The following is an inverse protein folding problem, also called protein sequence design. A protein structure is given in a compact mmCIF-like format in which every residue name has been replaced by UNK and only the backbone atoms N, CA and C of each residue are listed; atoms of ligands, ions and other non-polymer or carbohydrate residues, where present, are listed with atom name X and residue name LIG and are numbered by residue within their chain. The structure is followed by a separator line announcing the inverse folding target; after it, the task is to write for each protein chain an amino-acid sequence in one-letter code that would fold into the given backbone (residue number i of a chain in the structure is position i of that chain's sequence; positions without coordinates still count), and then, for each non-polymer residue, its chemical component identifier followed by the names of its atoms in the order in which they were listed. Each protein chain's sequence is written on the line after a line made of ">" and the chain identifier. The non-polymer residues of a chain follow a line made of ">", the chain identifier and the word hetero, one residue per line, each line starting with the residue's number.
data_IF_468600484127
#
_entry.id   IF_468600484127
#
_cell.length_a   1.000
_cell.length_b   1.000
_cell.length_c   1.000
_cell.angle_alpha   90.00
_cell.angle_beta   90.00
_cell.angle_gamma   90.00
#
_symmetry.space_group_name_H-M   'P 1'
#
loop_
_entity.id
_entity.type
_entity.pdbx_description
1 polymer ?
#
# COMPACT_ATOMS: atom_id res chain seq x y z
N UNK A 1 17.88 -19.33 0.02
CA UNK A 1 16.10 -19.79 -0.51
C UNK A 1 15.84 -18.52 0.04
N UNK A 2 14.64 -17.69 0.04
CA UNK A 2 13.79 -16.62 0.56
C UNK A 2 12.93 -17.64 1.34
N UNK A 3 12.59 -16.78 2.65
CA UNK A 3 11.51 -17.53 3.17
C UNK A 3 10.15 -17.58 2.21
N UNK A 4 9.89 -16.57 1.20
CA UNK A 4 8.76 -16.44 0.33
C UNK A 4 8.83 -17.59 -0.62
N UNK A 5 10.19 -17.84 -0.99
CA UNK A 5 9.89 -19.10 -2.17
C UNK A 5 9.62 -20.33 -1.38
N UNK A 6 10.03 -20.93 0.19
CA UNK A 6 9.28 -22.03 0.69
C UNK A 6 8.17 -22.21 0.94
N UNK A 7 7.85 -20.87 1.31
CA UNK A 7 6.13 -20.56 1.28
C UNK A 7 5.10 -20.69 0.21
N UNK A 8 5.66 -20.37 -0.60
CA UNK A 8 5.35 -20.35 -2.22
C UNK A 8 5.17 -21.59 -2.80
N UNK A 9 6.40 -22.42 -2.30
CA UNK A 9 6.36 -23.98 -2.79
C UNK A 9 5.46 -25.20 -1.70
N UNK A 10 4.95 -24.39 -0.54
CA UNK A 10 3.74 -25.09 0.42
C UNK A 10 2.44 -24.53 -0.11
N UNK A 11 2.45 -23.32 -0.36
CA UNK A 11 0.87 -23.27 -0.25
C UNK A 11 0.82 -21.93 -1.85
N UNK A 12 1.41 -22.79 -2.37
CA UNK A 12 1.19 -21.62 -3.98
C UNK A 12 -0.40 -22.24 -4.67
N UNK A 13 -0.90 -22.90 -4.11
CA UNK A 13 -2.10 -23.28 -4.73
C UNK A 13 -3.16 -22.87 -4.44
N UNK A 14 -2.72 -22.15 -3.10
CA UNK A 14 -3.81 -21.17 -2.90
C UNK A 14 -4.04 -20.40 -2.83
N UNK A 15 -3.38 -19.60 -3.92
CA UNK A 15 -3.15 -17.93 -4.38
C UNK A 15 -4.32 -17.96 -4.81
N UNK A 16 -5.20 -16.95 -4.94
CA UNK A 16 -6.27 -16.19 -5.40
C UNK A 16 -5.75 -15.41 -6.89
N UNK A 17 -6.15 -16.05 -7.57
CA UNK A 17 -5.40 -15.61 -9.13
C UNK A 17 -6.58 -14.54 -9.54
N UNK A 18 -5.54 -13.32 -9.92
CA UNK A 18 -6.54 -12.10 -9.88
C UNK A 18 -7.08 -11.69 -8.61
N UNK A 19 -6.78 -11.30 -7.99
CA UNK A 19 -6.99 -10.89 -6.45
C UNK A 19 -7.08 -9.49 -6.93
N UNK A 20 -6.06 -8.50 -7.45
CA UNK A 20 -6.53 -7.59 -7.20
C UNK A 20 -8.00 -6.88 -8.22
N UNK A 21 -8.00 -7.50 -9.22
CA UNK A 21 -8.81 -7.42 -10.46
C UNK A 21 -10.45 -7.61 -8.89
N UNK A 22 -10.63 -8.37 -8.79
CA UNK A 22 -11.68 -8.61 -7.95
C UNK A 22 -11.64 -7.62 -6.74
N UNK A 23 -10.71 -6.92 -6.20
CA UNK A 23 -10.69 -6.30 -5.02
C UNK A 23 -11.29 -4.68 -5.88
N UNK A 24 -10.49 -4.48 -6.89
CA UNK A 24 -10.96 -3.23 -7.69
C UNK A 24 -12.41 -3.16 -8.31
N UNK A 25 -12.70 -4.15 -8.82
CA UNK A 25 -14.41 -4.10 -8.92
C UNK A 25 -15.06 -4.59 -7.53
N UNK A 26 -14.77 -4.84 -7.05
CA UNK A 26 -15.62 -5.10 -5.60
C UNK A 26 -15.71 -3.67 -5.30
N UNK A 27 -14.50 -2.77 -4.87
CA UNK A 27 -14.56 -1.08 -4.55
C UNK A 27 -15.79 0.20 -5.62
N UNK A 28 -15.42 -0.70 -6.81
CA UNK A 28 -16.71 -0.03 -7.99
C UNK A 28 -17.30 -0.12 -7.41
N UNK A 29 -17.91 -1.34 -7.51
CA UNK A 29 -19.96 -1.62 -7.36
C UNK A 29 -20.09 -1.10 -5.76
N UNK A 30 -19.13 -1.33 -4.67
CA UNK A 30 -19.54 -0.65 -3.41
C UNK A 30 -19.57 0.74 -3.60
N UNK A 31 -18.51 1.11 -4.04
CA UNK A 31 -18.66 3.48 -4.24
C UNK A 31 -19.94 3.36 -5.18
N UNK A 32 -20.39 2.47 -6.24
CA UNK A 32 -21.37 2.79 -6.86
C UNK A 32 -22.96 2.37 -6.05
N UNK A 33 -22.96 1.87 -5.24
CA UNK A 33 -23.92 1.76 -4.34
C UNK A 33 -24.27 2.34 -3.41
N UNK A 34 -22.51 3.31 -2.94
CA UNK A 34 -22.82 4.21 -1.64
C UNK A 34 -23.64 5.38 -2.64
N UNK A 35 -22.85 5.94 -3.95
CA UNK A 35 -23.40 7.18 -4.48
C UNK A 35 -24.81 7.21 -4.86
N UNK A 36 -25.24 6.17 -5.12
CA UNK A 36 -26.37 6.08 -6.28
C UNK A 36 -27.99 5.44 -4.88
N UNK A 37 -27.46 4.42 -4.15
CA UNK A 37 -28.48 4.38 -3.24
C UNK A 37 -28.36 4.38 -1.57
N UNK A 38 -27.25 3.95 -0.98
CA UNK A 38 -27.60 4.60 0.11
C UNK A 38 -26.14 5.19 0.60
N UNK A 39 -25.89 6.45 0.64
CA UNK A 39 -24.29 7.09 1.58
C UNK A 39 -23.63 6.78 2.46
N UNK A 40 -24.81 6.43 3.28
CA UNK A 40 -24.20 5.67 4.56
C UNK A 40 -23.86 4.23 4.79
N UNK A 41 -23.83 3.83 3.60
CA UNK A 41 -23.20 2.32 3.51
C UNK A 41 -22.24 2.26 3.71
N UNK A 42 -21.28 3.22 3.64
CA UNK A 42 -20.09 3.38 4.26
C UNK A 42 -19.60 2.62 5.81
N UNK A 43 -20.54 3.42 6.47
CA UNK A 43 -21.13 2.69 7.95
C UNK A 43 -21.09 1.40 8.39
N UNK A 44 -21.69 0.65 7.42
CA UNK A 44 -21.49 -0.56 7.36
C UNK A 44 -20.11 -1.64 7.28
N UNK A 45 -19.63 -1.24 6.60
CA UNK A 45 -18.33 -2.04 5.59
C UNK A 45 -16.89 -1.48 6.06
N UNK A 46 -16.83 -0.82 7.08
CA UNK A 46 -15.70 0.29 7.76
C UNK A 46 -15.02 -0.70 8.62
N UNK A 47 -14.02 -0.87 8.84
CA UNK A 47 -13.50 -1.52 9.78
C UNK A 47 -13.54 -0.92 11.12
N UNK A 48 -14.11 -1.60 12.00
CA UNK A 48 -14.85 -1.15 13.78
C UNK A 48 -13.96 -2.20 14.37
N UNK A 49 -13.39 -1.95 15.59
CA UNK A 49 -13.50 -2.82 16.55
C UNK A 49 -13.99 -3.41 17.44
N UNK A 50 -14.47 -2.66 17.97
CA UNK A 50 -16.21 -2.29 18.38
C UNK A 50 -17.44 -3.11 17.36
N UNK A 51 -17.67 -2.90 16.74
CA UNK A 51 -18.71 -3.83 15.52
C UNK A 51 -18.38 -5.30 15.68
N UNK A 52 -17.12 -5.34 15.34
CA UNK A 52 -15.82 -7.05 15.04
C UNK A 52 -16.72 -7.71 17.10
N UNK A 53 -16.38 -7.49 17.69
CA UNK A 53 -16.32 -7.15 19.31
C UNK A 53 -17.98 -7.89 19.31
N UNK A 54 -19.09 -7.36 18.44
CA UNK A 54 -20.37 -6.71 18.64
C UNK A 54 -20.78 -7.95 17.75
N UNK A 55 -20.15 -8.90 16.82
CA UNK A 55 -20.40 -10.17 16.01
C UNK A 55 -20.22 -9.90 14.86
N UNK A 56 -20.00 -8.74 14.26
CA UNK A 56 -19.95 -8.45 12.63
C UNK A 56 -18.43 -8.73 12.04
N UNK A 57 -18.26 -9.81 11.93
CA UNK A 57 -17.05 -10.45 11.21
C UNK A 57 -16.75 -9.95 10.23
N UNK A 58 -17.62 -9.56 9.42
CA UNK A 58 -17.63 -9.66 8.01
C UNK A 58 -16.43 -8.66 7.45
N UNK A 59 -16.85 -7.08 8.79
CA UNK A 59 -16.16 -6.01 8.54
C UNK A 59 -14.62 -6.44 8.18
N UNK A 60 -13.87 -7.91 8.58
CA UNK A 60 -12.65 -8.07 8.27
C UNK A 60 -12.26 -8.04 6.88
N UNK A 61 -13.51 -8.54 6.19
CA UNK A 61 -12.93 -8.48 4.86
C UNK A 61 -13.62 -7.52 3.97
N UNK A 62 -15.14 -7.13 4.38
CA UNK A 62 -15.82 -5.45 4.02
C UNK A 62 -15.00 -4.48 3.37
N UNK A 63 -14.20 -4.34 4.62
CA UNK A 63 -13.36 -3.00 4.75
C UNK A 63 -12.48 -2.71 3.15
N UNK A 64 -11.86 -4.14 2.68
CA UNK A 64 -10.92 -3.91 1.83
C UNK A 64 -11.93 -3.38 0.51
N UNK A 65 -13.43 -3.44 0.34
CA UNK A 65 -13.93 -3.04 -0.50
C UNK A 65 -14.84 -1.43 -0.32
N UNK A 66 -14.01 -1.34 0.95
CA UNK A 66 -14.25 0.37 0.67
C UNK A 66 -13.60 1.20 -0.31
N UNK A 67 -14.37 2.17 -0.66
CA UNK A 67 -14.25 3.32 -1.97
C UNK A 67 -12.72 4.24 -1.53
N UNK A 68 -11.53 3.91 -1.64
CA UNK A 68 -10.84 4.84 -1.44
C UNK A 68 -10.58 5.96 -2.87
N UNK A 69 -11.80 6.37 -3.25
CA UNK A 69 -11.67 6.81 -4.54
C UNK A 69 -12.94 8.09 -4.63
N UNK A 70 -13.83 8.05 -3.18
CA UNK A 70 -15.07 8.94 -3.54
C UNK A 70 -14.89 10.44 -3.15
N UNK A 71 -13.84 11.01 -3.40
CA UNK A 71 -13.23 11.84 -3.03
C UNK A 71 -13.52 13.07 -3.86
N UNK A 72 -13.41 12.82 -5.11
CA UNK A 72 -13.47 13.88 -6.09
C UNK A 72 -13.69 13.27 -7.52
N UNK A 73 -14.04 14.02 -8.62
CA UNK A 73 -14.52 13.48 -9.88
C UNK A 73 -13.56 13.01 -10.80
N UNK A 74 -12.47 12.73 -10.57
CA UNK A 74 -11.06 11.80 -10.61
C UNK A 74 -11.08 10.81 -10.16
N UNK A 75 -11.90 10.42 -8.96
CA UNK A 75 -11.75 9.33 -8.16
C UNK A 75 -11.91 8.01 -8.90
N UNK A 76 -12.17 7.62 -10.35
CA UNK A 76 -12.25 6.37 -11.44
C UNK A 76 -11.23 6.38 -11.70
N UNK A 77 -10.69 7.26 -12.09
CA UNK A 77 -9.02 7.03 -12.50
C UNK A 77 -8.11 6.80 -11.80
N UNK A 78 -9.03 7.12 -10.51
CA UNK A 78 -7.44 6.73 -9.32
C UNK A 78 -7.44 5.07 -9.47
N UNK A 79 -8.84 4.55 -9.13
CA UNK A 79 -9.35 3.05 -9.10
C UNK A 79 -8.78 2.44 -10.24
N UNK A 80 -8.62 3.35 -11.57
CA UNK A 80 -8.28 2.47 -12.71
C UNK A 80 -6.68 1.99 -12.37
N UNK A 81 -6.30 3.15 -12.04
CA UNK A 81 -4.63 3.31 -11.50
C UNK A 81 -4.17 2.40 -10.97
N UNK A 82 -4.95 2.11 -9.86
CA UNK A 82 -4.19 0.80 -8.88
C UNK A 82 -5.42 -0.50 -9.38
N UNK A 83 -5.79 -0.56 -10.20
CA UNK A 83 -6.05 -1.75 -10.88
C UNK A 83 -5.08 -2.15 -11.52
N UNK A 84 -4.21 -0.88 -12.35
CA UNK A 84 -2.98 -1.42 -13.48
C UNK A 84 -1.78 -1.32 -12.74
N UNK A 85 -1.67 -0.47 -11.37
CA UNK A 85 -0.49 -1.17 -10.89
C UNK A 85 -0.18 -2.46 -10.14
N UNK A 86 -1.28 -3.15 -9.67
CA UNK A 86 -2.13 -4.13 -9.20
C UNK A 86 -1.55 -4.99 -10.13
N UNK A 87 -2.22 -5.09 -10.96
CA UNK A 87 -2.00 -6.05 -12.48
C UNK A 87 -0.44 -6.32 -12.47
N UNK A 88 0.55 -5.18 -12.62
CA UNK A 88 1.93 -5.26 -12.88
C UNK A 88 2.81 -5.89 -11.97
N UNK A 89 2.22 -5.37 -10.97
CA UNK A 89 3.06 -6.32 -9.84
C UNK A 89 2.28 -7.74 -9.68
N UNK A 90 1.41 -8.21 -9.91
CA UNK A 90 0.83 -9.75 -10.44
C UNK A 90 2.02 -10.25 -10.98
N UNK A 91 1.61 -9.55 -12.37
CA UNK A 91 2.62 -10.08 -13.86
C UNK A 91 4.39 -10.72 -13.32
N UNK A 92 4.78 -9.87 -12.38
CA UNK A 92 6.34 -9.47 -12.13
C UNK A 92 6.58 -10.16 -11.15
N UNK A 93 6.01 -10.69 -10.29
CA UNK A 93 5.90 -11.33 -8.52
C UNK A 93 5.02 -12.64 -9.27
N UNK A 94 4.13 -13.12 -9.76
CA UNK A 94 3.23 -14.15 -9.55
C UNK A 94 2.31 -13.91 -8.17
N UNK A 95 0.48 -14.88 -8.67
CA UNK A 95 -0.20 -14.77 -7.77
C UNK A 95 0.11 -14.61 -6.67
N UNK A 96 1.02 -15.38 -6.16
CA UNK A 96 1.31 -16.41 -4.45
C UNK A 96 1.71 -15.09 -3.89
N UNK A 97 2.55 -14.31 -4.58
CA UNK A 97 3.34 -13.56 -3.73
C UNK A 97 2.70 -12.31 -3.39
N UNK A 98 1.98 -11.56 -4.51
CA UNK A 98 0.80 -10.50 -4.49
C UNK A 98 -0.14 -11.16 -3.39
N UNK A 99 -0.68 -11.92 -3.23
CA UNK A 99 -1.70 -12.50 -2.15
C UNK A 99 -0.90 -12.47 -1.07
N UNK A 100 -0.13 -13.32 -0.92
CA UNK A 100 0.94 -12.77 0.59
C UNK A 100 1.44 -11.63 1.14
N UNK A 101 1.44 -10.34 -0.24
CA UNK A 101 1.90 -9.21 0.38
C UNK A 101 0.23 -8.32 0.72
N UNK A 102 -0.29 -8.36 0.26
CA UNK A 102 -1.87 -7.81 0.36
C UNK A 102 -1.98 -8.61 1.87
N UNK A 103 -2.25 -9.97 2.12
CA UNK A 103 -2.67 -10.45 3.09
C UNK A 103 -1.53 -10.03 3.84
N UNK A 104 -0.22 -9.68 4.19
CA UNK A 104 0.61 -9.09 5.49
C UNK A 104 0.08 -7.56 5.70
N UNK A 105 -0.72 -7.15 4.81
CA UNK A 105 -0.99 -5.56 4.72
C UNK A 105 -2.35 -5.79 4.86
N UNK A 106 -3.02 -6.76 5.37
CA UNK A 106 -4.30 -6.61 5.80
C UNK A 106 -4.15 -7.26 7.26
N UNK A 107 -4.16 -7.99 7.97
CA UNK A 107 -3.25 -8.61 8.55
C UNK A 107 -2.69 -7.35 9.41
N UNK A 108 -1.58 -6.12 9.09
CA UNK A 108 -1.29 -5.31 9.48
C UNK A 108 -2.49 -4.41 10.08
N UNK A 109 -3.71 -4.11 9.32
CA UNK A 109 -5.07 -3.32 9.52
C UNK A 109 -5.25 -3.77 10.32
N UNK A 110 -5.58 -5.14 10.60
CA UNK A 110 -6.37 -5.34 11.13
C UNK A 110 -6.08 -5.67 12.80
N UNK A 111 -4.37 -5.43 12.77
CA UNK A 111 -3.50 -5.54 14.40
C UNK A 111 -3.89 -3.80 14.41
N UNK A 112 -3.60 -2.84 13.90
CA UNK A 112 -3.75 -1.82 13.97
C UNK A 112 -5.45 -1.22 14.22
N UNK A 113 -6.09 -1.82 13.69
CA UNK A 113 -8.04 -1.27 13.88
C UNK A 113 -7.89 -2.06 15.32
N UNK A 114 -7.51 -3.40 16.22
CA UNK A 114 -7.64 -3.84 17.23
C UNK A 114 -6.71 -2.94 18.47
N UNK A 115 -5.84 -2.56 17.98
CA UNK A 115 -5.07 -1.07 18.85
C UNK A 115 -5.77 0.67 18.73
N UNK A 116 -6.41 0.54 18.06
CA UNK A 116 -6.39 2.26 17.50
C UNK A 116 -8.10 2.61 17.45
N UNK A 117 -8.79 1.11 17.72
CA UNK A 117 -10.31 1.35 17.38
C UNK A 117 -11.27 0.94 16.02
N UNK A 118 -9.95 1.51 14.91
CA UNK A 118 -10.48 1.65 13.27
C UNK A 118 -9.52 1.30 12.13
N UNK A 119 -9.89 0.86 11.41
CA UNK A 119 -8.88 0.30 9.95
C UNK A 119 -9.68 1.21 8.89
N UNK A 120 -8.38 1.19 8.24
CA UNK A 120 -8.64 1.64 6.60
C UNK A 120 -8.08 0.94 5.82
N UNK A 121 -8.54 0.38 4.77
CA UNK A 121 -7.85 -0.08 3.48
C UNK A 121 -6.85 0.64 2.93
N UNK A 122 -6.68 2.09 3.14
CA UNK A 122 -5.45 2.86 2.78
C UNK A 122 -4.20 2.37 2.55
N UNK A 123 -3.87 1.84 3.77
CA UNK A 123 -2.66 1.80 4.02
C UNK A 123 -2.13 0.42 3.20
N UNK A 124 -2.90 -0.30 2.73
CA UNK A 124 -2.61 -1.95 1.71
C UNK A 124 -2.96 -0.90 0.66
N UNK A 125 -3.64 -0.29 -0.14
CA UNK A 125 -3.07 0.63 -1.47
C UNK A 125 -1.98 1.10 -1.55
N UNK A 126 -1.72 2.17 -0.78
CA UNK A 126 -0.54 2.62 -0.49
C UNK A 126 1.11 2.13 -0.23
N UNK A 127 0.97 0.61 0.07
CA UNK A 127 2.25 0.31 0.01
C UNK A 127 2.05 -0.41 -1.05
N UNK A 128 0.99 -1.15 -2.00
CA UNK A 128 1.18 -1.37 -3.32
C UNK A 128 1.65 -0.10 -4.16
N UNK A 129 1.38 0.58 -3.95
CA UNK A 129 1.60 2.27 -4.57
C UNK A 129 3.51 2.33 -4.27
N UNK A 130 4.05 2.12 -3.15
CA UNK A 130 5.25 2.16 -2.49
C UNK A 130 5.95 0.91 -3.55
N UNK A 131 5.44 -0.10 -3.83
CA UNK A 131 6.34 -1.42 -3.95
C UNK A 131 6.51 -1.24 -5.48
N UNK A 132 5.27 -0.35 -6.45
CA UNK A 132 5.08 -0.09 -7.56
C UNK A 132 6.19 1.12 -7.71
N UNK A 133 6.45 2.07 -7.01
CA UNK A 133 7.14 3.09 -7.47
C UNK A 133 8.64 2.81 -7.31
N UNK A 134 8.76 1.64 -6.13
CA UNK A 134 10.39 1.26 -6.06
C UNK A 134 10.70 0.08 -7.27
N UNK A 135 9.96 -0.97 -7.84
CA UNK A 135 10.44 -1.61 -8.88
C UNK A 135 10.38 -0.41 -9.83
N UNK A 136 9.74 0.42 -10.28
CA UNK A 136 9.66 0.79 -11.59
C UNK A 136 9.99 2.33 -11.70
N UNK A 137 10.55 2.72 -10.82
CA UNK A 137 11.13 4.65 -10.67
C UNK A 137 10.83 5.26 -11.55
N UNK A 138 11.56 4.96 -12.99
CA UNK A 138 11.76 5.29 -14.08
C UNK A 138 10.66 5.08 -14.94
N UNK A 139 9.45 4.62 -14.63
CA UNK A 139 8.39 4.43 -15.64
C UNK A 139 7.65 5.67 -15.70
N UNK A 140 7.23 5.70 -16.42
CA UNK A 140 6.22 6.88 -17.23
C UNK A 140 4.98 6.53 -17.27
N UNK A 141 3.89 7.58 -16.27
CA UNK A 141 2.73 7.11 -15.95
C UNK A 141 1.82 8.39 -16.75
N UNK A 142 0.85 8.38 -16.87
CA UNK A 142 0.12 9.52 -17.30
C UNK A 142 -0.74 9.92 -16.36
N UNK A 143 -0.71 11.15 -15.37
CA UNK A 143 -1.79 11.25 -14.09
C UNK A 143 -2.56 11.80 -14.95
N UNK A 144 -3.83 11.25 -13.94
CA UNK A 144 -5.48 11.62 -14.85
C UNK A 144 -5.65 10.93 -16.03
N UNK A 145 -4.53 10.44 -17.03
CA UNK A 145 -4.21 10.47 -18.51
C UNK A 145 -4.21 11.39 -19.29
N UNK A 146 -3.43 12.33 -19.09
CA UNK A 146 -3.21 13.89 -19.21
C UNK A 146 -1.83 13.79 -18.52
N UNK A 147 -1.15 13.75 -17.48
CA UNK A 147 0.80 14.82 -17.67
C UNK A 147 1.05 13.42 -17.19
N UNK A 148 2.10 13.50 -18.65
CA UNK A 148 3.26 12.53 -18.10
C UNK A 148 3.71 12.14 -16.98
N UNK A 149 4.53 11.81 -16.40
CA UNK A 149 5.59 11.47 -15.55
C UNK A 149 5.69 10.43 -14.61
N UNK A 150 7.23 10.30 -13.87
CA UNK A 150 7.76 9.50 -13.60
C UNK A 150 6.93 9.00 -12.39
N UNK A 151 7.51 7.63 -12.08
CA UNK A 151 6.37 7.26 -10.93
C UNK A 151 7.51 7.20 -9.40
N UNK A 152 9.08 7.55 -9.81
CA UNK A 152 9.74 8.40 -8.69
C UNK A 152 9.36 9.40 -7.62
N UNK A 153 8.86 10.41 -8.42
CA UNK A 153 8.05 11.70 -8.34
C UNK A 153 6.62 11.14 -7.46
N UNK A 154 5.83 10.41 -8.13
CA UNK A 154 4.76 9.72 -7.12
C UNK A 154 4.70 9.32 -5.87
N UNK A 155 5.91 8.27 -5.91
CA UNK A 155 6.56 7.87 -4.64
C UNK A 155 6.76 8.71 -3.44
N UNK A 156 7.79 9.81 -4.39
CA UNK A 156 8.09 11.04 -3.16
C UNK A 156 7.13 12.16 -2.29
N UNK A 157 5.94 12.16 -3.48
CA UNK A 157 4.74 12.87 -2.82
C UNK A 157 3.99 12.25 -1.92
N UNK A 158 3.60 10.47 -2.32
CA UNK A 158 2.98 9.92 -1.18
C UNK A 158 3.87 9.67 -0.14
N UNK A 159 5.06 10.00 -0.13
CA UNK A 159 5.80 9.63 1.19
C UNK A 159 5.80 10.91 1.89
N UNK A 160 5.94 12.03 1.52
CA UNK A 160 5.73 13.12 1.85
C UNK A 160 4.17 13.34 2.73
N UNK A 161 3.25 13.13 2.18
CA UNK A 161 2.04 12.88 2.52
C UNK A 161 1.69 11.73 3.71
N UNK A 162 2.42 11.19 3.44
CA UNK A 162 2.46 9.67 4.29
C UNK A 162 2.94 10.40 5.31
N UNK A 163 4.36 11.13 5.97
CA UNK A 163 4.99 11.30 6.89
C UNK A 163 4.69 12.50 7.47
N UNK A 164 3.49 13.59 6.40
CA UNK A 164 3.15 14.77 7.41
C UNK A 164 1.92 13.72 8.26
N UNK A 165 1.27 12.93 7.46
CA UNK A 165 -0.04 12.40 8.19
C UNK A 165 0.45 11.69 10.10
N UNK A 166 2.12 11.07 9.99
CA UNK A 166 2.27 10.46 10.55
C UNK A 166 3.29 11.57 11.69
N UNK A 167 3.36 12.85 11.70
CA UNK A 167 3.99 13.63 12.29
C UNK A 167 2.69 14.59 13.06
N UNK A 168 1.49 14.95 12.10
CA UNK A 168 0.38 15.79 12.55
C UNK A 168 -0.24 14.50 13.33
N UNK A 169 -0.09 13.12 12.85
CA UNK A 169 -1.41 12.40 13.52
C UNK A 169 -1.14 11.87 14.98
N UNK A 170 -2.26 11.37 15.45
CA UNK A 170 -1.85 11.08 16.84
C UNK A 170 -1.17 9.71 16.91
N UNK A 171 -1.31 8.95 18.45
CA UNK A 171 -0.71 7.75 18.28
C UNK A 171 -1.59 6.54 17.72
N UNK A 172 -2.61 6.36 17.48
CA UNK A 172 -3.28 5.58 16.77
C UNK A 172 -3.34 5.79 15.22
N UNK A 173 -3.28 7.05 14.54
CA UNK A 173 -3.24 6.79 13.49
C UNK A 173 -1.47 6.82 13.18
N UNK A 174 -0.77 7.00 13.30
CA UNK A 174 0.64 6.61 13.59
C UNK A 174 1.25 4.81 13.46
N UNK A 175 0.17 4.36 14.48
CA UNK A 175 0.17 2.74 14.48
C UNK A 175 -0.70 1.94 13.34
N UNK A 176 -1.63 2.69 12.73
CA UNK A 176 -2.27 2.39 11.68
C UNK A 176 -1.47 2.06 10.49
N UNK A 177 -0.85 3.66 10.06
CA UNK A 177 0.35 3.79 9.48
C UNK A 177 1.38 2.92 8.86
N UNK A 178 1.69 2.71 9.90
CA UNK A 178 3.20 1.64 9.73
C UNK A 178 2.64 0.57 9.89
N UNK A 179 1.57 -0.13 10.37
CA UNK A 179 1.11 -1.51 10.00
C UNK A 179 0.50 -1.25 8.95
N UNK A 180 -0.28 -0.84 8.60
CA UNK A 180 -0.71 -0.93 7.06
C UNK A 180 0.12 -0.84 5.95
N UNK A 181 1.64 -0.64 5.96
CA UNK A 181 2.80 -0.69 5.46
C UNK A 181 2.96 -2.32 5.54
N UNK A 182 2.59 -2.87 6.28
CA UNK A 182 3.18 -4.25 6.26
C UNK A 182 3.59 -5.35 5.78
N UNK A 183 2.58 -4.91 4.02
CA UNK A 183 3.25 -5.94 3.19
C UNK A 183 4.68 -5.50 2.68
N UNK A 184 4.53 -3.85 2.49
CA UNK A 184 5.78 -3.00 2.04
C UNK A 184 7.53 -3.37 2.54
N UNK A 185 7.31 -3.02 4.11
CA UNK A 185 7.99 -3.77 4.78
C UNK A 185 8.86 -4.96 4.86
N UNK A 186 7.82 -6.02 4.12
CA UNK A 186 8.53 -7.15 4.39
C UNK A 186 8.83 -7.77 3.61
N UNK A 187 8.33 -7.09 2.12
CA UNK A 187 8.98 -7.49 0.91
C UNK A 187 10.10 -6.45 0.54
N UNK A 188 10.29 -4.92 0.97
CA UNK A 188 11.28 -4.63 0.40
C UNK A 188 11.94 -3.61 1.48
N UNK A 189 11.82 -4.09 2.90
CA UNK A 189 12.42 -3.22 4.20
C UNK A 189 13.75 -3.61 4.12
N UNK A 190 13.73 -4.81 3.80
CA UNK A 190 15.73 -4.88 3.90
C UNK A 190 16.46 -4.32 2.93
N UNK A 191 15.41 -4.26 1.66
CA UNK A 191 16.53 -3.46 0.39
C UNK A 191 16.34 -2.16 0.36
N UNK A 192 15.26 -1.77 0.56
CA UNK A 192 15.35 0.19 1.12
C UNK A 192 16.21 0.11 2.37
N UNK A 193 16.38 -0.71 3.47
CA UNK A 193 17.28 -0.36 4.66
C UNK A 193 18.98 -0.44 4.21
N UNK A 194 19.50 -1.89 3.31
CA UNK A 194 20.73 -1.62 2.79
C UNK A 194 20.97 -0.11 1.92
N UNK A 195 19.47 -0.09 0.69
CA UNK A 195 19.55 1.13 0.02
C UNK A 195 20.26 2.62 1.11
N UNK A 196 19.36 2.91 1.53
CA UNK A 196 19.51 3.69 3.17
C UNK A 196 20.90 3.90 3.64
N UNK A 197 21.39 2.78 3.74
CA UNK A 197 22.86 2.20 4.54
C UNK A 197 23.81 3.11 3.59
N UNK A 198 23.78 2.10 2.26
CA UNK A 198 24.85 2.29 0.73
C UNK A 198 24.53 3.54 0.36
N UNK A 199 23.87 4.25 0.57
CA UNK A 199 23.63 6.19 0.37
C UNK A 199 24.12 7.22 1.14
N UNK A 200 24.25 6.61 2.42
CA UNK A 200 24.88 7.37 3.42
C UNK A 200 25.87 6.97 3.94
N UNK A 201 26.39 5.86 3.52
CA UNK A 201 28.05 5.49 3.58
C UNK A 201 28.91 6.10 2.44
N UNK A 202 27.59 6.36 1.14
CA UNK A 202 28.22 6.76 0.17
C UNK A 202 28.33 8.39 0.13
N UNK A 203 27.78 8.82 0.60
CA UNK A 203 27.93 10.59 0.80
C UNK A 203 29.17 10.33 1.40
N UNK A 204 29.12 10.14 2.82
CA UNK A 204 30.22 10.23 3.80
C UNK A 204 31.66 9.83 3.34
N UNK A 205 31.64 8.51 2.34
CA UNK A 205 32.99 8.82 1.94
C UNK A 205 33.14 9.41 0.59
N UNK A 206 32.02 10.04 -0.22
CA UNK A 206 32.40 11.14 -1.64
C UNK A 206 33.10 12.26 -0.39
N UNK A 207 32.36 12.95 0.85
CA UNK A 207 32.48 14.07 1.86
C UNK A 207 33.72 13.97 2.34
N UNK A 208 34.18 12.47 2.58
CA UNK A 208 35.50 12.47 3.26
C UNK A 208 37.00 12.49 1.83
N UNK A 209 36.91 12.08 0.83
CA UNK A 209 37.60 12.01 -0.35
C UNK A 209 37.70 13.59 -0.25
N UNK A 210 36.50 14.55 -0.82
CA UNK A 210 37.15 15.76 -1.08
C UNK A 210 37.66 16.31 0.11
N UNK A 211 37.74 15.94 1.41
CA UNK A 211 38.59 16.96 2.80
C UNK A 211 40.09 16.13 2.43
N UNK A 212 40.57 15.16 1.75
CA UNK A 212 41.74 14.47 1.83
C UNK A 212 42.11 15.55 0.92
N UNK A 213 41.31 15.53 -0.71
CA UNK A 213 41.69 16.40 -1.97
C UNK A 213 42.05 17.98 -1.49
N UNK A 214 41.27 18.55 -0.79
CA UNK A 214 40.86 20.06 -0.32
C UNK A 214 42.31 20.26 0.71
N UNK A 215 43.17 19.15 0.87
CA UNK A 215 44.47 19.50 2.17
C UNK A 215 45.70 19.66 0.95
N UNK A 216 45.50 19.65 0.30
CA UNK A 216 46.41 19.79 -0.78
C UNK A 216 46.53 20.92 -1.83
#
# INVERSE_FOLDING_TARGET
>A
MNWIDKLERRYGRYAIPNLVNGLMLGQLAVGLFILIINRNFDLYIYLSRDAILHGQIWRLVTFLFEPIWLGGVLGILNLVFYFWIGNSLTRAWGDFRLNLYVLLGVAGTWIGAFLTGYGSPDGVYLSMMFAYCWMWPNQGVLLWGIIPFKMKYLGWFELAVWVLNFVMGGLGTRISLVLGMAGFLVFFGREVFDWCKDTIMGYKRRRDWQNRNNRW
#
